data_IF_494834054086
#
_entry.id   IF_494834054086
#
_cell.length_a   1.000
_cell.length_b   1.000
_cell.length_c   1.000
_cell.angle_alpha   90.00
_cell.angle_beta   90.00
_cell.angle_gamma   90.00
#
_symmetry.space_group_name_H-M   'P 1'
#
loop_
_entity.id
_entity.type
_entity.pdbx_description
1 polymer ?
#
# COMPACT_ATOMS: atom_id res chain seq x y z
N UNK A 1 36.83 -48.88 -5.42
CA UNK A 1 36.27 -48.08 -4.95
C UNK A 1 35.44 -46.82 -5.93
N UNK A 2 34.67 -47.51 -6.45
CA UNK A 2 33.75 -47.06 -7.67
C UNK A 2 32.50 -47.50 -8.04
N UNK A 3 32.00 -48.67 -7.21
CA UNK A 3 30.68 -49.17 -7.56
C UNK A 3 29.83 -49.26 -6.27
N UNK A 4 30.39 -48.62 -4.94
CA UNK A 4 29.57 -48.30 -3.89
C UNK A 4 28.67 -46.88 -4.26
N UNK A 5 29.29 -46.02 -4.86
CA UNK A 5 28.91 -44.51 -4.90
C UNK A 5 27.39 -44.51 -5.83
N UNK A 6 27.44 -45.39 -6.64
CA UNK A 6 26.15 -45.55 -7.34
C UNK A 6 25.08 -45.96 -6.78
N UNK A 7 25.24 -47.12 -5.76
CA UNK A 7 24.13 -47.29 -4.97
C UNK A 7 23.51 -46.40 -3.98
N UNK A 8 24.40 -45.51 -3.28
CA UNK A 8 23.93 -44.29 -2.34
C UNK A 8 23.12 -43.64 -2.57
N UNK A 9 23.43 -43.17 -4.33
CA UNK A 9 23.27 -42.19 -5.35
C UNK A 9 21.45 -42.16 -5.89
N UNK A 10 21.50 -43.93 -5.96
CA UNK A 10 19.89 -44.53 -6.37
C UNK A 10 19.41 -44.17 -5.23
N UNK A 11 19.84 -44.41 -3.95
CA UNK A 11 18.81 -44.39 -2.97
C UNK A 11 18.10 -43.18 -2.68
N UNK A 12 19.50 -42.21 -2.56
CA UNK A 12 18.75 -40.97 -2.48
C UNK A 12 17.98 -40.11 -3.33
N UNK A 13 18.06 -40.65 -4.63
CA UNK A 13 17.06 -39.92 -5.54
C UNK A 13 15.77 -40.92 -5.34
N UNK A 14 15.93 -42.01 -4.80
CA UNK A 14 13.98 -42.71 -4.38
C UNK A 14 13.64 -42.29 -2.90
N UNK A 15 14.35 -41.85 -2.38
CA UNK A 15 13.93 -40.90 -0.87
C UNK A 15 13.40 -39.37 -1.83
N UNK A 16 14.33 -38.59 -2.64
CA UNK A 16 13.33 -37.63 -3.16
C UNK A 16 12.15 -37.85 -3.97
N UNK A 17 11.88 -38.64 -4.58
CA UNK A 17 10.76 -38.94 -5.11
C UNK A 17 9.15 -39.65 -3.93
N UNK A 18 9.80 -39.98 -2.92
CA UNK A 18 8.89 -40.43 -1.62
C UNK A 18 8.61 -39.12 -1.33
N UNK A 19 8.94 -38.27 -1.10
CA UNK A 19 8.44 -36.88 -0.39
C UNK A 19 7.83 -36.04 -1.35
N UNK A 20 7.15 -36.31 -2.31
CA UNK A 20 6.25 -35.62 -3.38
C UNK A 20 4.88 -36.15 -3.44
N UNK A 21 4.86 -36.78 -3.12
CA UNK A 21 3.44 -37.58 -3.08
C UNK A 21 2.53 -37.98 -1.74
N UNK A 22 2.82 -37.60 -0.80
CA UNK A 22 2.41 -37.31 0.64
C UNK A 22 2.11 -36.11 0.93
N UNK A 23 1.14 -35.28 0.47
CA UNK A 23 0.63 -33.86 0.80
C UNK A 23 -1.08 -33.95 0.35
N UNK A 24 -1.79 -35.09 0.28
CA UNK A 24 -3.04 -34.89 0.02
C UNK A 24 -3.48 -36.19 1.00
N UNK A 25 -3.49 -36.20 2.30
CA UNK A 25 -4.24 -36.62 3.21
C UNK A 25 -5.25 -36.45 3.52
N UNK A 26 -6.32 -37.02 2.39
CA UNK A 26 -7.95 -36.50 2.62
C UNK A 26 -8.23 -36.59 4.25
N UNK A 27 -8.01 -35.38 5.16
CA UNK A 27 -8.03 -35.42 6.26
C UNK A 27 -9.67 -35.28 6.71
N UNK A 28 -9.89 -36.57 7.10
CA UNK A 28 -11.36 -36.94 7.31
C UNK A 28 -11.95 -36.15 8.25
N UNK A 29 -11.48 -35.25 8.73
CA UNK A 29 -11.52 -33.84 9.77
C UNK A 29 -13.36 -33.03 9.62
N UNK A 30 -14.15 -33.76 10.52
CA UNK A 30 -15.44 -33.01 9.89
C UNK A 30 -15.63 -31.31 10.03
N UNK A 31 -14.37 -30.61 10.37
CA UNK A 31 -14.69 -29.27 10.43
C UNK A 31 -13.35 -28.94 9.28
N UNK A 32 -14.15 -28.57 8.31
CA UNK A 32 -13.44 -27.95 7.05
C UNK A 32 -13.60 -26.40 7.31
N UNK A 33 -12.02 -25.46 6.81
CA UNK A 33 -12.31 -24.49 6.61
C UNK A 33 -11.54 -24.05 5.16
N UNK A 34 -11.93 -22.85 4.62
CA UNK A 34 -10.70 -21.50 3.71
C UNK A 34 -10.90 -20.54 3.71
N UNK A 35 -9.86 -20.25 3.29
CA UNK A 35 -9.38 -18.70 3.01
C UNK A 35 -9.16 -18.10 1.87
N UNK A 36 -9.96 -16.19 1.98
CA UNK A 36 -9.70 -15.68 0.62
C UNK A 36 -9.40 -14.16 1.04
N UNK A 37 -8.02 -14.02 0.36
CA UNK A 37 -7.47 -12.27 0.84
C UNK A 37 -8.92 -11.62 -0.23
N UNK A 38 -9.52 -10.42 0.17
CA UNK A 38 -10.22 -9.64 -0.52
C UNK A 38 -9.63 -8.65 -1.86
N UNK A 39 -8.88 -7.97 -0.95
CA UNK A 39 -8.13 -6.79 -1.57
C UNK A 39 -7.17 -7.21 -2.62
N UNK A 40 -7.41 -7.21 -3.46
CA UNK A 40 -5.76 -7.12 -4.65
C UNK A 40 -5.02 -5.33 -4.70
N UNK A 41 -3.97 -5.52 -4.53
CA UNK A 41 -3.11 -4.54 -3.97
C UNK A 41 -1.93 -4.96 -3.40
N UNK A 42 -0.82 -3.65 -3.17
CA UNK A 42 0.44 -4.19 -2.17
C UNK A 42 0.04 -3.52 -0.87
N UNK A 43 0.41 -4.41 0.32
CA UNK A 43 0.55 -3.82 1.03
C UNK A 43 1.24 -3.23 1.68
N UNK A 44 0.35 -2.11 2.16
CA UNK A 44 0.95 -0.99 2.78
C UNK A 44 0.35 -0.49 3.99
N UNK A 45 1.64 -0.11 4.86
CA UNK A 45 1.43 0.53 6.65
C UNK A 45 -0.29 1.32 6.16
N UNK A 46 -0.45 1.32 7.15
CA UNK A 46 -2.17 2.10 7.44
C UNK A 46 -3.09 1.42 6.30
N UNK A 47 -3.08 0.39 5.30
CA UNK A 47 -3.67 0.00 4.55
C UNK A 47 -4.75 -1.08 5.39
N UNK A 48 -5.67 -1.56 5.51
CA UNK A 48 -6.59 -2.63 5.80
C UNK A 48 -6.58 -3.97 5.19
N UNK A 49 -6.35 -4.82 5.36
CA UNK A 49 -6.32 -6.56 4.58
C UNK A 49 -7.79 -7.49 5.22
N UNK A 50 -8.46 -7.40 4.28
CA UNK A 50 -9.75 -7.68 4.18
C UNK A 50 -9.65 -9.53 3.94
N UNK A 51 -9.74 -10.34 4.72
CA UNK A 51 -10.23 -11.57 4.59
C UNK A 51 -11.24 -12.09 4.80
N UNK A 52 -11.94 -13.05 4.09
CA UNK A 52 -12.86 -14.31 4.19
C UNK A 52 -12.70 -15.20 4.39
N UNK A 53 -12.80 -15.84 5.33
CA UNK A 53 -12.60 -17.22 6.37
C UNK A 53 -13.74 -17.70 6.29
N UNK A 54 -13.81 -18.96 5.72
CA UNK A 54 -15.11 -19.83 5.49
C UNK A 54 -14.67 -21.06 6.39
N UNK A 55 -15.60 -21.05 7.58
CA UNK A 55 -16.00 -22.52 8.43
C UNK A 55 -17.37 -23.48 7.58
N UNK A 56 -17.05 -24.53 7.78
CA UNK A 56 -18.38 -25.76 7.84
C UNK A 56 -18.03 -26.38 8.27
N UNK A 57 -18.96 -27.39 9.25
CA UNK A 57 -18.91 -28.64 9.70
C UNK A 57 -20.01 -29.59 9.45
N UNK A 58 -19.41 -30.96 8.84
CA UNK A 58 -19.82 -32.06 8.07
C UNK A 58 -20.45 -33.11 8.86
N UNK A 59 -20.37 -32.95 10.17
CA UNK A 59 -20.73 -34.01 11.26
C UNK A 59 -22.07 -33.21 11.90
N UNK A 60 -22.46 -31.80 11.87
CA UNK A 60 -23.53 -31.12 12.61
C UNK A 60 -23.04 -30.49 13.67
N UNK A 61 -22.13 -30.76 14.06
CA UNK A 61 -21.03 -29.95 15.49
C UNK A 61 -21.09 -28.67 14.88
N UNK A 62 -21.84 -27.84 15.90
CA UNK A 62 -21.76 -25.89 16.22
C UNK A 62 -20.21 -25.42 15.86
N UNK A 63 -19.83 -24.47 15.54
CA UNK A 63 -19.04 -23.86 15.56
C UNK A 63 -18.84 -22.88 16.98
N UNK A 64 -17.69 -22.94 17.82
CA UNK A 64 -17.82 -22.47 19.26
C UNK A 64 -17.18 -21.05 18.82
N UNK A 65 -15.81 -21.56 18.43
CA UNK A 65 -14.54 -20.10 18.61
C UNK A 65 -13.58 -20.28 17.41
N UNK A 66 -13.49 -18.73 16.84
CA UNK A 66 -12.65 -18.32 15.78
C UNK A 66 -11.19 -17.74 16.36
N UNK A 67 -9.83 -18.19 16.05
CA UNK A 67 -8.67 -17.85 16.21
C UNK A 67 -8.27 -17.12 15.05
N UNK A 68 -7.40 -16.12 15.17
CA UNK A 68 -6.59 -15.78 14.05
C UNK A 68 -5.10 -14.71 14.81
N UNK A 69 -4.21 -15.86 14.74
CA UNK A 69 -2.86 -15.21 15.09
C UNK A 69 -1.94 -14.23 13.68
N UNK A 70 -1.82 -12.84 13.52
CA UNK A 70 -1.14 -12.42 13.24
C UNK A 70 0.41 -12.77 13.41
N UNK A 71 1.64 -12.74 12.62
CA UNK A 71 2.59 -12.35 12.94
C UNK A 71 3.33 -10.94 13.38
N UNK A 72 2.42 -10.10 13.14
CA UNK A 72 2.77 -8.82 14.42
C UNK A 72 1.51 -8.53 14.65
N UNK A 73 1.51 -7.23 15.59
CA UNK A 73 0.32 -7.11 16.17
C UNK A 73 -0.55 -5.91 14.79
N UNK A 74 -1.50 -5.98 14.64
CA UNK A 74 -2.10 -4.76 14.01
C UNK A 74 -2.08 -3.92 14.79
N UNK A 75 -2.52 -2.67 13.88
CA UNK A 75 -2.60 -1.38 14.06
C UNK A 75 -4.37 -1.41 14.37
N UNK A 76 -4.87 0.44 15.19
CA UNK A 76 -6.19 0.60 15.50
C UNK A 76 -7.01 0.16 14.62
N UNK A 77 -8.33 -0.11 14.43
CA UNK A 77 -9.09 -1.41 13.73
C UNK A 77 -8.98 -2.69 13.32
N UNK A 78 -7.68 -3.17 13.74
CA UNK A 78 -8.08 -4.84 13.58
C UNK A 78 -9.13 -5.78 14.04
N UNK A 79 -9.47 -6.38 13.67
CA UNK A 79 -10.44 -7.49 14.48
C UNK A 79 -10.92 -8.53 13.48
N UNK A 80 -11.90 -8.60 14.25
CA UNK A 80 -12.92 -9.76 13.54
C UNK A 80 -14.49 -8.98 13.72
N UNK A 81 -15.22 -9.26 13.08
CA UNK A 81 -16.58 -8.13 12.77
C UNK A 81 -17.35 -9.10 13.03
N UNK A 82 -18.25 -8.37 13.92
CA UNK A 82 -19.67 -9.00 14.45
C UNK A 82 -20.87 -10.10 13.38
N UNK A 83 -20.75 -9.47 12.68
CA UNK A 83 -21.52 -9.71 11.44
C UNK A 83 -20.46 -9.87 9.91
N UNK A 84 -21.25 -11.22 9.10
CA UNK A 84 -20.36 -11.07 7.90
C UNK A 84 -21.57 -10.87 6.70
N UNK A 85 -21.46 -10.96 5.55
CA UNK A 85 -22.02 -10.84 4.33
C UNK A 85 -22.20 -11.73 3.95
N UNK A 86 -23.99 -12.34 3.70
CA UNK A 86 -24.07 -13.28 2.72
C UNK A 86 -25.18 -12.67 1.13
N UNK A 87 -24.95 -13.40 0.07
CA UNK A 87 -26.06 -13.46 -0.62
C UNK A 87 -27.14 -14.15 -0.46
N UNK A 88 -28.26 -13.28 -0.67
CA UNK A 88 -29.65 -13.80 -0.71
C UNK A 88 -29.79 -14.17 -1.78
N UNK A 89 -30.10 -15.59 -2.05
CA UNK A 89 -30.37 -16.97 -3.30
C UNK A 89 -31.68 -16.24 -4.15
N UNK A 90 -32.25 -15.45 -3.55
CA UNK A 90 -33.55 -15.31 -3.92
C UNK A 90 -33.99 -14.09 -5.24
N UNK A 91 -33.19 -12.86 -4.55
CA UNK A 91 -32.98 -11.44 -4.93
C UNK A 91 -31.53 -11.32 -5.46
N UNK A 92 -30.41 -11.85 -5.01
CA UNK A 92 -29.33 -11.14 -5.25
C UNK A 92 -28.56 -10.22 -4.15
N UNK A 93 -29.43 -9.71 -3.08
CA UNK A 93 -29.06 -8.98 -2.37
C UNK A 93 -27.92 -9.56 -1.42
N UNK A 94 -27.27 -8.39 -0.62
CA UNK A 94 -26.40 -8.29 0.44
C UNK A 94 -26.84 -8.60 1.26
N UNK A 95 -26.70 -9.57 2.70
CA UNK A 95 -27.80 -9.69 3.71
C UNK A 95 -26.56 -9.81 4.82
N UNK A 96 -26.83 -8.33 5.84
CA UNK A 96 -25.96 -8.76 6.79
C UNK A 96 -25.98 -9.72 8.04
N UNK A 97 -25.61 -10.39 8.32
CA UNK A 97 -25.96 -11.41 9.10
C UNK A 97 -25.02 -11.72 10.24
N UNK A 98 -25.53 -11.35 11.74
CA UNK A 98 -24.45 -11.85 12.80
C UNK A 98 -24.08 -13.14 12.78
N UNK A 99 -22.85 -13.30 13.16
CA UNK A 99 -21.60 -14.55 13.26
C UNK A 99 -21.18 -14.49 14.42
N UNK A 100 -20.92 -13.39 15.32
CA UNK A 100 -20.29 -13.66 16.51
C UNK A 100 -21.08 -13.08 17.86
N UNK A 101 -20.82 -13.68 19.13
CA UNK A 101 -21.47 -13.09 20.07
C UNK A 101 -20.37 -11.80 20.85
N UNK A 102 -19.43 -12.01 20.55
CA UNK A 102 -18.07 -11.19 21.25
C UNK A 102 -17.16 -11.46 20.35
N UNK A 103 -15.76 -10.50 20.23
CA UNK A 103 -15.23 -10.15 19.54
C UNK A 103 -14.32 -9.70 20.31
N UNK A 104 -12.97 -10.33 20.21
CA UNK A 104 -11.65 -9.29 20.87
C UNK A 104 -10.67 -9.10 20.14
N UNK A 105 -9.37 -8.19 20.24
CA UNK A 105 -8.20 -8.14 19.47
C UNK A 105 -7.12 -7.84 20.67
N UNK A 106 -6.13 -8.32 20.92
CA UNK A 106 -5.06 -8.18 21.61
C UNK A 106 -3.50 -8.50 21.19
N UNK A 107 -2.85 -8.13 20.83
CA UNK A 107 -1.65 -7.82 20.53
C UNK A 107 -1.65 -8.42 19.19
N UNK A 108 -1.00 -9.62 18.83
CA UNK A 108 -1.23 -10.22 17.65
C UNK A 108 -2.68 -11.70 17.38
N UNK A 109 -3.41 -11.18 18.33
CA UNK A 109 -4.37 -12.55 18.04
C UNK A 109 -5.19 -11.58 18.53
N UNK A 110 -6.52 -12.23 17.51
CA UNK A 110 -7.90 -11.89 17.52
C UNK A 110 -8.69 -12.95 17.76
N UNK A 111 -9.90 -12.64 18.57
CA UNK A 111 -10.79 -13.77 19.06
C UNK A 111 -12.13 -13.60 19.26
N UNK A 112 -13.14 -14.95 18.42
CA UNK A 112 -14.63 -14.33 18.40
C UNK A 112 -15.68 -15.70 18.62
N UNK A 113 -16.16 -15.30 19.31
CA UNK A 113 -16.59 -16.29 20.22
C UNK A 113 -18.66 -16.35 18.83
N UNK A 114 -18.78 -17.68 18.58
CA UNK A 114 -19.18 -17.80 17.41
C UNK A 114 -20.61 -17.99 17.58
N UNK A 115 -22.28 -17.88 17.04
CA UNK A 115 -23.44 -17.88 17.33
C UNK A 115 -23.76 -18.99 16.77
N UNK A 116 -24.08 -20.09 17.33
CA UNK A 116 -24.99 -21.47 17.52
C UNK A 116 -25.28 -21.70 15.78
N UNK A 117 -24.20 -22.67 14.77
CA UNK A 117 -24.36 -22.26 13.79
C UNK A 117 -23.17 -23.56 13.31
N UNK A 118 -23.12 -24.44 11.79
CA UNK A 118 -22.45 -25.15 11.64
C UNK A 118 -21.81 -24.60 10.76
N UNK A 119 -22.45 -23.46 10.14
CA UNK A 119 -21.57 -22.74 8.71
C UNK A 119 -21.13 -21.44 9.23
N UNK A 120 -20.24 -20.95 8.61
CA UNK A 120 -20.16 -19.21 8.51
C UNK A 120 -18.70 -18.88 7.98
N UNK A 121 -19.21 -17.34 7.46
CA UNK A 121 -17.70 -16.89 6.97
C UNK A 121 -17.46 -15.61 7.66
N UNK A 122 -16.58 -15.67 7.85
CA UNK A 122 -15.56 -14.84 9.25
C UNK A 122 -15.39 -13.95 8.57
N UNK A 123 -15.50 -12.26 8.82
CA UNK A 123 -14.74 -11.26 8.35
C UNK A 123 -13.74 -10.96 9.23
N UNK A 124 -11.85 -10.59 8.83
CA UNK A 124 -11.23 -9.64 9.54
C UNK A 124 -10.16 -8.93 8.79
N UNK A 125 -10.40 -8.11 9.91
CA UNK A 125 -9.86 -6.59 9.03
C UNK A 125 -8.54 -6.71 9.51
N UNK A 126 -7.18 -6.54 9.13
CA UNK A 126 -6.12 -6.50 9.79
C UNK A 126 -5.56 -5.18 9.38
N UNK A 127 -5.37 -4.06 10.13
CA UNK A 127 -4.76 -2.79 9.79
C UNK A 127 -3.45 -2.82 9.68
N UNK A 128 -2.30 -2.88 8.89
CA UNK A 128 -1.21 -3.08 8.92
C UNK A 128 -0.56 -1.68 9.87
N UNK A 129 0.27 -2.09 10.80
CA UNK A 129 1.18 -1.26 11.48
C UNK A 129 1.81 -0.92 10.79
N UNK A 130 2.69 0.25 11.56
CA UNK A 130 4.07 1.00 11.14
C UNK A 130 5.30 -0.16 10.72
N UNK A 131 5.47 -0.72 12.29
CA UNK A 131 6.50 -1.74 12.52
C UNK A 131 6.84 -3.12 11.29
N UNK A 132 5.92 -3.22 10.89
CA UNK A 132 5.64 -4.24 9.95
C UNK A 132 5.98 -4.29 8.48
N UNK A 133 6.78 -2.51 8.42
CA UNK A 133 7.41 -1.44 6.81
C UNK A 133 8.16 -2.13 6.39
N UNK A 134 7.99 -2.86 5.16
CA UNK A 134 9.51 -3.77 4.85
C UNK A 134 9.68 -5.17 5.44
N UNK A 135 8.52 -5.44 6.10
CA UNK A 135 8.70 -7.16 6.38
C UNK A 135 7.63 -7.74 6.02
N UNK A 136 7.85 -8.86 6.22
CA UNK A 136 7.06 -10.14 5.87
C UNK A 136 5.88 -10.46 6.92
N UNK A 137 4.73 -10.55 6.25
CA UNK A 137 3.25 -10.64 7.16
C UNK A 137 2.61 -11.60 6.83
N UNK A 138 2.32 -12.94 8.05
CA UNK A 138 1.55 -13.85 7.85
C UNK A 138 0.61 -14.23 8.94
N UNK A 139 -0.76 -14.91 8.68
CA UNK A 139 -1.78 -15.20 9.47
C UNK A 139 -2.06 -16.56 9.62
N UNK A 140 -2.01 -17.18 10.63
CA UNK A 140 -2.81 -18.39 10.90
C UNK A 140 -4.40 -18.53 11.66
N UNK A 141 -5.14 -19.05 10.63
CA UNK A 141 -6.55 -19.00 11.41
C UNK A 141 -6.91 -19.96 11.54
N UNK A 142 -7.97 -20.33 13.03
CA UNK A 142 -8.11 -21.67 13.88
C UNK A 142 -9.21 -21.28 14.21
N UNK A 143 -10.05 -22.67 13.52
CA UNK A 143 -12.07 -23.00 14.18
C UNK A 143 -12.03 -23.60 14.83
N UNK A 144 -12.62 -23.67 16.62
CA UNK A 144 -13.00 -24.56 16.99
C UNK A 144 -14.27 -25.17 17.16
N UNK A 145 -14.33 -26.00 17.67
CA UNK A 145 -15.74 -27.18 17.80
C UNK A 145 -15.79 -27.68 19.11
N UNK A 146 -16.76 -28.32 19.12
CA UNK A 146 -16.29 -29.43 20.06
C UNK A 146 -16.13 -30.71 19.75
N UNK A 147 -15.87 -30.81 18.80
CA UNK A 147 -15.21 -32.26 18.16
C UNK A 147 -13.97 -32.22 17.43
N UNK A 148 -13.07 -31.22 17.71
CA UNK A 148 -12.15 -30.82 16.84
C UNK A 148 -11.57 -29.19 17.24
N UNK A 149 -10.69 -29.28 15.64
CA UNK A 149 -10.31 -28.12 15.63
C UNK A 149 -9.66 -28.28 13.70
N UNK A 150 -9.79 -27.01 13.01
CA UNK A 150 -9.26 -26.53 11.46
C UNK A 150 -8.69 -25.66 11.54
N UNK A 151 -7.87 -25.88 10.80
CA UNK A 151 -6.66 -24.43 11.12
C UNK A 151 -6.13 -24.02 9.33
N UNK A 152 -6.16 -23.19 9.25
CA UNK A 152 -5.63 -22.57 7.35
C UNK A 152 -4.12 -21.33 8.05
N UNK A 153 -3.14 -21.63 7.25
CA UNK A 153 -2.16 -20.32 7.03
C UNK A 153 -2.32 -19.77 5.45
N UNK A 154 -2.28 -18.52 5.87
CA UNK A 154 -2.06 -17.36 4.56
C UNK A 154 -0.85 -17.58 3.86
N UNK A 155 -0.73 -17.21 2.64
CA UNK A 155 0.59 -16.93 2.29
C UNK A 155 1.38 -15.83 2.70
N UNK A 156 2.81 -15.41 2.58
CA UNK A 156 3.28 -14.63 3.40
C UNK A 156 2.66 -13.31 2.53
N UNK A 157 2.64 -12.58 2.83
CA UNK A 157 2.60 -11.27 2.03
C UNK A 157 3.53 -10.17 2.52
N UNK A 158 4.88 -10.25 1.52
CA UNK A 158 5.65 -8.61 1.44
C UNK A 158 4.80 -7.43 1.71
N UNK A 159 5.03 -6.59 3.29
CA UNK A 159 4.99 -5.48 3.33
C UNK A 159 5.75 -4.10 2.56
N UNK A 160 5.04 -3.37 1.66
CA UNK A 160 6.06 -2.76 1.14
C UNK A 160 6.75 -1.57 1.84
N UNK A 161 8.04 -0.81 0.96
CA UNK A 161 8.30 0.01 2.31
C UNK A 161 8.00 1.17 1.28
N UNK A 162 6.98 1.67 0.35
CA UNK A 162 6.57 2.63 0.04
C UNK A 162 5.59 3.05 1.11
N UNK A 163 5.55 4.22 0.90
CA UNK A 163 4.67 5.39 1.77
C UNK A 163 3.75 6.41 1.30
N UNK A 164 2.81 6.13 1.84
CA UNK A 164 1.26 7.37 0.92
C UNK A 164 1.00 8.43 1.66
N UNK A 165 1.17 9.32 1.02
CA UNK A 165 0.65 10.46 1.42
C UNK A 165 -0.24 11.35 0.88
N UNK A 166 -1.55 11.54 1.20
CA UNK A 166 -2.89 11.75 0.56
C UNK A 166 -3.19 13.67 1.19
N UNK A 167 -4.02 14.58 0.16
CA UNK A 167 -4.38 15.10 0.68
C UNK A 167 -3.56 16.40 1.32
N UNK A 168 -2.09 16.53 -0.21
CA UNK A 168 -0.73 17.41 -0.01
C UNK A 168 -1.48 18.32 -1.09
N UNK A 169 -0.84 19.70 -0.84
CA UNK A 169 -1.66 21.09 -1.65
C UNK A 169 -0.57 22.04 -1.79
N UNK A 170 -0.01 22.43 -3.17
CA UNK A 170 0.77 23.79 -3.13
C UNK A 170 0.04 24.79 -4.24
N UNK A 171 0.33 25.97 -3.51
CA UNK A 171 0.07 27.20 -4.14
C UNK A 171 1.13 28.38 -4.25
N UNK A 172 0.74 29.27 -5.41
CA UNK A 172 2.02 29.96 -5.64
C UNK A 172 2.09 31.11 -4.75
N UNK A 173 1.42 31.69 -4.21
CA UNK A 173 1.25 32.61 -3.18
C UNK A 173 1.36 32.28 -2.02
N UNK A 174 1.33 31.13 -1.00
CA UNK A 174 0.95 31.01 0.72
C UNK A 174 2.18 29.83 0.34
N UNK A 175 2.08 28.51 0.42
CA UNK A 175 2.98 27.19 0.17
C UNK A 175 3.06 26.87 -1.32
N UNK A 176 4.58 27.51 -1.41
CA UNK A 176 4.79 26.94 -3.21
C UNK A 176 6.32 26.11 -3.38
N UNK A 177 6.96 26.00 -1.70
CA UNK A 177 8.06 25.11 -1.54
C UNK A 177 7.67 23.97 -1.17
N UNK A 178 8.27 22.81 -1.45
CA UNK A 178 7.71 21.24 -1.10
C UNK A 178 9.01 20.71 -0.65
N UNK A 179 9.09 20.05 0.33
CA UNK A 179 10.30 18.90 1.13
C UNK A 179 9.79 17.63 1.55
N UNK A 180 10.42 16.78 0.18
CA UNK A 180 10.09 15.23 0.17
C UNK A 180 10.40 14.89 1.29
N UNK A 181 11.47 15.36 1.90
CA UNK A 181 11.96 15.18 3.33
C UNK A 181 10.49 14.82 4.33
N UNK A 182 10.14 15.94 4.92
CA UNK A 182 9.11 16.74 5.80
C UNK A 182 7.79 16.00 5.23
N UNK A 183 7.31 15.67 3.56
CA UNK A 183 6.34 15.62 3.20
C UNK A 183 5.32 16.92 3.72
N UNK A 184 5.79 18.12 3.81
CA UNK A 184 5.00 19.12 4.03
C UNK A 184 5.61 20.46 3.00
N UNK A 185 4.66 21.45 2.30
CA UNK A 185 4.44 22.60 1.88
C UNK A 185 4.84 23.63 2.55
N UNK A 186 5.51 24.53 2.37
CA UNK A 186 5.74 25.87 2.95
C UNK A 186 6.13 26.81 1.72
N UNK A 187 5.51 28.15 2.56
CA UNK A 187 6.06 29.25 2.12
C UNK A 187 7.56 29.60 1.93
N UNK A 188 8.13 30.79 0.81
CA UNK A 188 9.18 31.28 0.81
C UNK A 188 9.81 31.38 2.72
N UNK A 189 9.49 32.77 3.00
CA UNK A 189 9.43 32.87 4.63
C UNK A 189 9.79 31.71 5.57
N UNK A 190 8.99 31.09 5.44
CA UNK A 190 8.88 29.98 6.57
C UNK A 190 9.93 29.15 6.30
N UNK A 191 10.70 28.98 5.24
CA UNK A 191 11.97 28.25 4.73
C UNK A 191 12.99 29.08 4.93
N UNK A 192 13.31 29.95 5.32
CA UNK A 192 14.26 31.06 5.51
C UNK A 192 13.90 30.91 7.31
N UNK A 193 12.99 31.17 7.95
CA UNK A 193 12.56 31.37 9.04
C UNK A 193 13.42 30.02 9.81
N UNK A 194 12.82 29.01 9.12
CA UNK A 194 12.69 27.46 9.71
C UNK A 194 14.52 26.99 9.15
N UNK A 195 15.25 27.52 8.59
CA UNK A 195 16.72 27.19 7.83
C UNK A 195 16.86 25.76 7.07
N UNK A 196 15.26 25.88 6.53
CA UNK A 196 15.08 24.67 6.38
C UNK A 196 15.39 24.47 4.44
N UNK A 197 16.23 25.62 3.82
CA UNK A 197 16.32 25.54 2.48
C UNK A 197 16.89 24.86 1.50
N UNK A 198 18.11 23.36 2.12
CA UNK A 198 18.57 22.64 1.90
C UNK A 198 17.19 21.31 1.72
N UNK A 199 16.33 21.08 2.39
CA UNK A 199 15.23 20.46 2.11
C UNK A 199 14.48 20.40 1.54
N UNK A 200 14.46 21.85 0.18
CA UNK A 200 12.93 21.91 -0.37
C UNK A 200 13.81 21.24 -1.59
N UNK A 201 12.63 20.00 -2.30
CA UNK A 201 12.99 19.53 -3.09
C UNK A 201 12.63 20.14 -4.61
N UNK A 202 11.43 20.67 -4.76
CA UNK A 202 10.86 21.69 -5.68
C UNK A 202 9.75 22.70 -5.08
N UNK A 203 10.19 23.43 -6.33
CA UNK A 203 8.90 25.22 -5.93
C UNK A 203 7.88 24.80 -6.84
N UNK A 204 6.30 25.04 -6.55
CA UNK A 204 5.56 25.31 -7.14
C UNK A 204 5.16 26.53 -7.67
N UNK A 205 5.15 26.74 -8.91
CA UNK A 205 4.66 27.84 -9.85
C UNK A 205 3.45 27.81 -10.90
N UNK A 206 2.39 28.79 -10.96
CA UNK A 206 1.92 28.91 -12.21
C UNK A 206 2.21 30.07 -12.89
N UNK A 207 2.02 30.33 -14.29
CA UNK A 207 1.59 31.29 -15.01
C UNK A 207 1.04 30.47 -16.33
N UNK A 208 0.27 31.29 -17.05
CA UNK A 208 -0.50 31.34 -18.11
C UNK A 208 0.57 30.62 -19.34
N UNK A 209 1.54 31.58 -19.36
CA UNK A 209 2.37 31.62 -21.02
C UNK A 209 3.83 31.65 -20.13
N UNK A 210 4.93 30.73 -20.88
CA UNK A 210 6.12 31.32 -21.05
C UNK A 210 6.67 32.57 -21.74
N UNK A 211 7.55 33.29 -21.55
CA UNK A 211 8.08 34.58 -21.99
C UNK A 211 7.82 34.62 -23.85
N UNK A 212 8.16 33.86 -24.17
CA UNK A 212 7.81 33.10 -25.87
C UNK A 212 6.65 32.81 -26.51
N UNK A 213 5.58 33.19 -25.11
CA UNK A 213 3.89 32.86 -26.04
C UNK A 213 3.21 31.56 -25.62
N UNK A 214 4.51 30.60 -25.60
CA UNK A 214 4.26 28.85 -25.30
C UNK A 214 3.31 28.69 -23.84
N UNK A 215 2.53 27.59 -23.59
CA UNK A 215 1.92 27.23 -22.39
C UNK A 215 2.67 26.91 -21.60
N UNK A 216 2.35 27.08 -20.20
CA UNK A 216 3.31 26.68 -19.10
C UNK A 216 2.01 26.31 -17.96
N UNK A 217 1.16 26.81 -17.80
CA UNK A 217 -0.19 26.64 -16.77
C UNK A 217 0.96 26.01 -15.31
N UNK A 218 0.56 25.00 -14.93
CA UNK A 218 0.81 24.68 -13.67
C UNK A 218 2.38 23.92 -13.53
N UNK A 219 3.07 24.06 -12.71
CA UNK A 219 4.82 23.37 -12.90
C UNK A 219 5.32 23.17 -11.27
N UNK A 220 6.07 22.25 -11.21
CA UNK A 220 7.23 22.05 -10.40
C UNK A 220 8.38 22.12 -10.93
N UNK A 221 9.22 23.06 -10.16
CA UNK A 221 11.02 23.19 -10.45
C UNK A 221 11.64 22.73 -9.28
N UNK A 222 12.37 22.39 -10.03
CA UNK A 222 14.09 22.28 -8.89
C UNK A 222 14.78 23.40 -8.14
N UNK A 223 14.43 23.90 -7.13
CA UNK A 223 15.87 25.35 -6.54
C UNK A 223 16.64 25.54 -7.39
N UNK A 224 17.45 24.60 -7.99
CA UNK A 224 18.40 24.43 -8.50
C UNK A 224 17.98 25.21 -9.90
N UNK A 225 17.21 25.16 -10.85
CA UNK A 225 16.64 25.79 -11.99
C UNK A 225 17.35 27.09 -12.79
N UNK A 226 17.24 27.35 -13.55
CA UNK A 226 17.37 28.73 -14.64
C UNK A 226 15.87 29.69 -13.39
N UNK A 227 16.47 30.86 -13.07
CA UNK A 227 15.22 31.96 -12.74
C UNK A 227 14.09 31.89 -13.42
N UNK A 228 14.45 32.00 -14.72
CA UNK A 228 12.96 32.20 -15.42
C UNK A 228 12.00 31.32 -15.56
N UNK A 229 11.80 29.91 -15.36
CA UNK A 229 10.98 28.50 -14.96
C UNK A 229 10.32 28.90 -13.30
N UNK A 230 10.72 29.98 -12.59
CA UNK A 230 10.59 30.02 -11.47
C UNK A 230 10.08 31.85 -11.34
N UNK A 231 9.93 32.46 -12.22
CA UNK A 231 9.24 33.46 -12.39
C UNK A 231 8.04 33.31 -12.12
N UNK A 232 6.86 34.02 -11.31
CA UNK A 232 7.51 35.23 -9.99
C UNK A 232 7.66 34.66 -8.63
N UNK A 233 7.71 33.05 -8.87
CA UNK A 233 8.09 32.83 -7.30
C UNK A 233 8.96 32.95 -7.11
N UNK A 234 9.72 33.21 -6.17
CA UNK A 234 10.89 33.33 -5.63
C UNK A 234 11.98 32.43 -4.77
N UNK A 235 12.54 32.13 -4.92
CA UNK A 235 13.82 30.92 -4.53
C UNK A 235 13.94 31.32 -3.24
N UNK A 236 13.84 30.27 -1.86
CA UNK A 236 14.40 30.80 -0.97
C UNK A 236 16.08 30.50 -1.12
N UNK A 237 16.30 31.82 -0.36
CA UNK A 237 17.70 32.09 0.10
C UNK A 237 18.72 30.36 0.40
N UNK A 238 19.78 29.90 -0.06
CA UNK A 238 20.23 29.02 0.02
C UNK A 238 19.75 27.79 -0.56
N UNK A 239 18.48 27.66 -1.06
CA UNK A 239 17.73 26.47 -1.73
C UNK A 239 18.36 26.31 -3.20
N UNK A 240 19.25 24.69 -2.90
CA UNK A 240 20.00 24.41 -4.38
C UNK A 240 19.79 22.97 -4.93
N UNK A 241 18.60 22.81 -4.22
CA UNK A 241 18.41 21.31 -4.31
C UNK A 241 18.58 21.18 -5.87
N UNK A 242 18.94 19.81 -6.75
CA UNK A 242 18.48 19.66 -8.02
C UNK A 242 17.97 17.83 -7.92
N UNK A 243 16.80 18.57 -8.26
CA UNK A 243 15.97 17.29 -7.88
C UNK A 243 15.46 17.05 -8.93
N UNK A 244 15.55 15.56 -9.76
CA UNK A 244 14.93 15.27 -10.82
C UNK A 244 13.79 15.32 -11.23
N UNK A 245 12.83 15.51 -12.18
CA UNK A 245 11.36 15.27 -12.61
C UNK A 245 11.33 14.73 -14.15
N UNK A 246 10.37 13.86 -13.99
CA UNK A 246 9.79 13.75 -15.61
C UNK A 246 8.48 13.42 -15.31
N UNK A 247 8.23 14.40 -16.27
CA UNK A 247 6.07 13.62 -16.31
C UNK A 247 5.97 12.32 -17.03
N UNK A 248 5.29 11.61 -16.14
CA UNK A 248 4.73 10.20 -16.18
C UNK A 248 3.77 10.04 -15.82
N UNK A 249 2.72 9.00 -16.77
CA UNK A 249 1.44 8.75 -16.26
C UNK A 249 1.22 7.53 -15.68
N UNK A 250 1.18 7.25 -14.73
CA UNK A 250 0.82 6.22 -13.91
C UNK A 250 -0.44 6.70 -13.10
N UNK A 251 -1.83 5.84 -13.83
CA UNK A 251 -3.18 5.94 -12.95
C UNK A 251 -3.50 5.12 -11.91
N UNK A 252 -2.20 5.04 -11.00
CA UNK A 252 -2.11 4.42 -9.60
C UNK A 252 -3.69 4.69 -8.79
N UNK A 253 -4.35 3.75 -8.65
CA UNK A 253 -5.43 4.03 -8.11
C UNK A 253 -5.38 4.19 -6.41
N UNK A 254 -4.38 3.97 -6.02
CA UNK A 254 -4.26 4.14 -4.20
C UNK A 254 -3.78 5.66 -4.01
N UNK A 255 -3.73 6.63 -4.81
CA UNK A 255 -3.19 7.58 -4.64
C UNK A 255 -4.51 8.45 -5.69
N UNK A 256 -5.83 8.13 -6.07
CA UNK A 256 -6.49 8.68 -6.73
C UNK A 256 -7.45 8.92 -5.42
N UNK A 257 -8.61 10.15 -5.41
CA UNK A 257 -9.36 10.61 -4.49
C UNK A 257 -10.77 9.86 -5.14
N UNK A 258 -10.78 8.93 -6.29
CA UNK A 258 -12.23 8.63 -7.20
C UNK A 258 -11.72 7.27 -8.05
N UNK A 259 -12.83 6.44 -7.98
CA UNK A 259 -12.47 5.50 -8.93
C UNK A 259 -11.96 4.23 -8.78
N UNK A 260 -12.09 3.00 -9.41
CA UNK A 260 -11.86 1.78 -9.01
C UNK A 260 -10.13 1.64 -9.10
N UNK A 261 -9.62 1.43 -8.84
CA UNK A 261 -7.81 1.14 -8.86
C UNK A 261 -7.94 0.11 -10.46
N UNK A 262 -6.89 0.61 -11.24
CA UNK A 262 -7.12 -0.07 -12.42
C UNK A 262 -5.27 -0.71 -12.43
N UNK A 263 -4.31 0.16 -11.55
CA UNK A 263 -2.42 0.05 -11.74
C UNK A 263 -2.87 0.52 -10.09
N UNK A 264 -1.52 -0.24 -9.60
CA UNK A 264 -0.65 0.15 -8.33
C UNK A 264 0.17 0.46 -9.25
N UNK A 265 1.31 1.74 -8.88
CA UNK A 265 2.74 1.95 -8.75
C UNK A 265 3.14 1.23 -7.42
N UNK A 266 4.27 0.41 -7.53
CA UNK A 266 5.05 -1.05 -6.16
C UNK A 266 5.93 -0.31 -5.75
N UNK A 267 6.58 -0.85 -5.50
CA UNK A 267 8.12 -0.36 -4.67
C UNK A 267 9.35 -0.71 -5.55
N UNK A 268 8.58 -2.02 -6.73
CA UNK A 268 9.63 -2.23 -7.78
C UNK A 268 9.44 -1.22 -9.01
N UNK A 269 8.47 -0.75 -9.32
CA UNK A 269 8.19 0.15 -9.99
C UNK A 269 9.07 1.60 -9.72
N UNK A 270 9.05 1.73 -8.92
CA UNK A 270 9.82 2.87 -7.74
C UNK A 270 11.41 2.20 -8.07
N UNK A 271 11.57 0.92 -7.93
CA UNK A 271 13.19 1.21 -7.68
C UNK A 271 14.05 0.72 -8.87
N UNK A 272 13.24 0.51 -10.55
CA UNK A 272 13.43 0.01 -11.20
C UNK A 272 13.37 1.23 -12.35
N UNK A 273 12.37 2.99 -11.82
CA UNK A 273 12.64 3.68 -12.55
C UNK A 273 13.45 4.23 -13.08
N UNK A 274 13.99 3.73 -14.46
CA UNK A 274 14.79 4.99 -15.36
C UNK A 274 13.80 6.34 -15.24
N UNK A 275 15.17 7.25 -15.36
CA UNK A 275 14.52 8.69 -15.52
C UNK A 275 15.28 9.21 -16.84
N UNK A 276 14.83 8.56 -17.56
CA UNK A 276 15.26 8.73 -19.06
C UNK A 276 15.04 10.42 -19.88
N UNK A 277 15.62 10.86 -20.10
CA UNK A 277 15.58 12.78 -20.38
C UNK A 277 15.27 13.53 -19.16
N UNK A 278 15.52 13.70 -18.15
CA UNK A 278 15.33 14.29 -17.14
C UNK A 278 15.61 15.51 -16.98
N UNK A 279 14.63 16.27 -16.41
CA UNK A 279 14.85 17.83 -16.34
C UNK A 279 15.06 17.85 -14.81
N UNK A 280 15.28 18.85 -14.65
CA UNK A 280 14.60 20.00 -13.51
C UNK A 280 13.23 20.49 -13.22
N UNK A 281 12.34 20.15 -14.09
CA UNK A 281 11.43 20.80 -14.12
C UNK A 281 10.58 20.08 -15.07
N UNK A 282 9.01 20.01 -14.17
CA UNK A 282 7.66 19.45 -14.73
C UNK A 282 6.75 20.72 -15.32
N UNK A 283 6.11 21.12 -16.60
CA UNK A 283 5.25 22.27 -16.46
C UNK A 283 4.39 21.58 -17.44
N UNK A 284 2.96 22.23 -18.02
CA UNK A 284 1.95 22.09 -18.47
C UNK A 284 1.06 20.89 -17.40
N UNK A 285 1.27 20.45 -16.42
CA UNK A 285 0.95 20.11 -15.50
C UNK A 285 -0.61 20.28 -14.84
N UNK A 286 -1.50 18.88 -15.49
CA UNK A 286 -3.16 19.16 -15.12
C UNK A 286 -3.81 17.74 -14.56
N UNK A 287 -4.80 17.57 -13.89
CA UNK A 287 -5.43 17.02 -13.87
C UNK A 287 -5.01 15.29 -14.32
N UNK A 288 -5.08 13.99 -13.28
CA UNK A 288 -5.07 12.78 -13.63
C UNK A 288 -3.65 12.84 -14.53
N UNK A 289 -2.40 13.93 -14.23
CA UNK A 289 -0.96 13.88 -14.15
C UNK A 289 -0.33 13.15 -12.98
N UNK A 290 0.82 12.86 -13.79
CA UNK A 290 1.94 12.32 -12.56
C UNK A 290 3.41 12.60 -13.01
N UNK A 291 4.09 13.29 -12.13
CA UNK A 291 5.59 13.27 -11.93
C UNK A 291 6.30 12.42 -10.97
N UNK A 292 7.43 11.34 -12.12
CA UNK A 292 8.23 11.07 -11.27
C UNK A 292 9.42 11.80 -10.85
N UNK A 293 9.61 11.63 -9.49
CA UNK A 293 10.88 12.82 -9.00
C UNK A 293 11.72 11.91 -8.39
N UNK A 294 13.72 12.33 -8.45
CA UNK A 294 14.21 11.90 -7.54
C UNK A 294 15.15 12.76 -6.77
N UNK A 295 14.49 13.02 -5.82
CA UNK A 295 15.16 13.86 -4.99
C UNK A 295 17.13 14.01 -4.87
N UNK A 296 17.20 15.25 -5.11
CA UNK A 296 18.93 15.48 -5.05
C UNK A 296 20.28 15.13 -4.53
N UNK A 297 19.64 14.45 -3.24
CA UNK A 297 20.69 13.10 -2.97
C UNK A 297 20.58 11.84 -3.04
N UNK A 298 19.23 11.65 -3.97
CA UNK A 298 18.95 10.38 -4.20
C UNK A 298 18.74 9.83 -3.16
N UNK A 299 18.09 9.90 -1.81
CA UNK A 299 17.93 9.34 -0.79
C UNK A 299 16.42 8.61 -1.13
N UNK A 300 15.86 9.89 -1.73
CA UNK A 300 14.31 9.23 -1.94
C UNK A 300 14.03 9.01 -3.51
N UNK A 301 12.98 8.24 -4.23
CA UNK A 301 12.58 8.39 -5.16
C UNK A 301 11.06 8.47 -4.81
N UNK A 302 9.92 9.55 -5.77
CA UNK A 302 8.69 9.22 -5.38
C UNK A 302 7.96 9.59 -6.39
N UNK A 303 5.75 9.05 -6.94
CA UNK A 303 5.54 9.10 -7.72
C UNK A 303 4.36 10.05 -7.25
N UNK A 304 4.38 11.50 -7.84
CA UNK A 304 3.21 12.52 -7.14
C UNK A 304 2.35 12.24 -8.31
N UNK A 305 0.83 11.99 -7.94
CA UNK A 305 -0.04 11.81 -8.56
C UNK A 305 -1.31 13.24 -8.72
N UNK A 306 -1.11 13.91 -9.55
CA UNK A 306 -2.30 15.67 -9.59
C UNK A 306 -3.56 14.80 -9.21
N UNK A 307 -4.22 14.87 -8.56
CA UNK A 307 -5.28 15.12 -8.34
C UNK A 307 -6.87 16.32 -8.88
N UNK A 308 -6.05 17.47 -8.43
CA UNK A 308 -6.45 18.47 -8.93
C UNK A 308 -6.05 19.96 -9.44
N UNK A 309 -6.45 20.48 -10.57
CA UNK A 309 -5.95 21.88 -10.73
C UNK A 309 -6.23 22.70 -10.34
N UNK A 310 -6.43 23.88 -9.84
CA UNK A 310 -7.46 25.31 -9.74
C UNK A 310 -6.39 26.60 -10.71
N UNK A 311 -6.31 27.24 -12.19
CA UNK A 311 -5.34 28.27 -12.34
C UNK A 311 -5.88 29.51 -11.98
N UNK A 312 -7.27 29.58 -11.03
CA UNK A 312 -8.03 30.55 -10.54
C UNK A 312 -7.01 30.84 -9.49
N UNK A 313 -7.04 29.74 -8.50
CA UNK A 313 -6.94 29.55 -6.98
C UNK A 313 -5.19 29.66 -7.18
N UNK A 314 -4.77 29.22 -8.12
CA UNK A 314 -3.45 28.85 -8.43
C UNK A 314 -2.62 28.37 -8.04
N UNK A 315 -3.41 26.71 -7.94
CA UNK A 315 -3.57 25.91 -6.63
C UNK A 315 -3.58 24.00 -7.61
N UNK A 316 -2.79 23.54 -6.57
CA UNK A 316 -2.78 21.94 -7.17
C UNK A 316 -2.64 20.78 -5.95
N UNK A 317 -3.30 20.26 -5.57
CA UNK A 317 -3.96 19.23 -4.85
C UNK A 317 -3.30 17.13 -5.26
N UNK A 318 -2.62 16.91 -4.96
CA UNK A 318 -1.99 15.74 -4.87
C UNK A 318 -2.24 14.81 -4.17
N UNK A 319 -1.45 13.66 -4.50
CA UNK A 319 -0.62 12.61 -3.59
C UNK A 319 0.29 12.08 -3.82
N UNK A 320 0.89 10.96 -3.39
CA UNK A 320 2.75 10.57 -3.44
C UNK A 320 2.79 9.44 -2.79
N UNK A 321 3.05 8.84 -3.78
CA UNK A 321 4.50 7.64 -2.79
C UNK A 321 5.69 7.77 -3.23
N UNK A 322 6.53 7.02 -1.97
CA UNK A 322 7.59 8.13 -1.57
C UNK A 322 8.03 6.12 -1.58
N UNK A 323 9.37 6.55 -1.73
CA UNK A 323 10.48 5.34 -1.22
C UNK A 323 11.51 5.43 -1.21
N UNK A 324 11.81 5.44 0.08
CA UNK A 324 13.73 5.28 0.49
C UNK A 324 14.25 4.62 0.30
N UNK A 325 15.20 4.89 -0.27
CA UNK A 325 16.11 4.33 -1.29
C UNK A 325 17.63 4.11 -0.42
N UNK A 326 18.37 4.80 0.47
CA UNK A 326 18.99 4.59 1.06
C UNK A 326 19.17 5.36 2.40
#
# INVERSE_FOLDING_TARGET
>A
MKKIIWFSLYLLLYTVTVVFYSSCSDDESPLRNDLLRKDAGPVLVGNTLEFAYAIGSTDGTSIKAVEITASFPGAEGTGIAMNSRYTNPNNGEEEEVRIATETSTEGTVSKAYIVDTIAATIRYFYVVPKEARGNKIRFHFRSITEGGEATIQSPEYTVSSVEIFKNLSLSSGERNCFSLETMQSYSVAQVEELGIADKIDFIYTFKSTMGSGWSFAHGLVAPSNEKGYLYPVEIPSGATNRTLMEKRYWPDGQLKTSGVPTIYVDEIDLRQAALDGVTTHAYELGQDQGVLIKSHDQKYIAYLYINETSSNLQRMNFAIKRLTLK
#
